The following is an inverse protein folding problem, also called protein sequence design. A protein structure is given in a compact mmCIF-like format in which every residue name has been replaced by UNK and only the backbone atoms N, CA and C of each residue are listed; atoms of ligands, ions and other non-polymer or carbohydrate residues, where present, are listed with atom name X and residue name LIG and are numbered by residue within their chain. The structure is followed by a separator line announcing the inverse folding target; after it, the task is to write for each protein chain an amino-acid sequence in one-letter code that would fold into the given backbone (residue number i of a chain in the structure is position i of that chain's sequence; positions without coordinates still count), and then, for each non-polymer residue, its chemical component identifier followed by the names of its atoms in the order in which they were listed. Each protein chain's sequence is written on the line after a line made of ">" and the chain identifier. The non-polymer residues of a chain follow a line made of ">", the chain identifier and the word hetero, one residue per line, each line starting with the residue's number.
data_IF_524931325403
#
_entry.id   IF_524931325403
#
_cell.length_a   1.000
_cell.length_b   1.000
_cell.length_c   1.000
_cell.angle_alpha   90.00
_cell.angle_beta   90.00
_cell.angle_gamma   90.00
#
_symmetry.space_group_name_H-M   'P 1'
#
loop_
_entity.id
_entity.type
_entity.pdbx_description
1 polymer ?
#
# COMPACT_ATOMS: atom_id res chain seq x y z
N UNK A 1 15.64 -19.04 -2.28
CA UNK A 1 15.28 -19.65 -1.31
C UNK A 1 14.47 -20.90 -1.62
N UNK A 2 13.98 -21.22 -0.28
CA UNK A 2 12.86 -22.90 -0.37
C UNK A 2 12.39 -23.16 -1.92
N UNK A 3 11.70 -22.04 -2.00
CA UNK A 3 10.50 -21.96 -3.11
C UNK A 3 11.53 -21.99 -4.43
N UNK A 4 12.60 -21.03 -4.70
CA UNK A 4 13.54 -21.32 -5.83
C UNK A 4 13.60 -22.81 -6.36
N UNK A 5 13.93 -23.44 -5.50
CA UNK A 5 14.84 -24.88 -5.38
C UNK A 5 13.42 -25.88 -5.55
N UNK A 6 12.05 -25.77 -5.21
CA UNK A 6 11.36 -26.58 -5.61
C UNK A 6 10.93 -25.96 -6.87
N UNK A 7 10.35 -24.78 -7.04
CA UNK A 7 10.23 -24.30 -8.44
C UNK A 7 11.01 -23.89 -9.80
N UNK A 8 12.18 -23.90 -9.24
CA UNK A 8 13.01 -23.21 -10.76
C UNK A 8 13.03 -21.55 -10.69
N UNK A 9 11.99 -20.96 -9.82
CA UNK A 9 11.72 -19.68 -10.24
C UNK A 9 11.66 -19.19 -9.11
N UNK A 10 12.41 -17.62 -9.22
CA UNK A 10 12.29 -16.83 -8.34
C UNK A 10 10.85 -16.22 -7.90
N UNK A 11 10.86 -15.92 -6.11
CA UNK A 11 9.24 -15.81 -6.28
C UNK A 11 8.76 -14.52 -6.38
N UNK A 12 7.73 -13.97 -6.78
CA UNK A 12 7.02 -12.82 -6.78
C UNK A 12 6.74 -12.19 -5.76
N UNK A 13 7.14 -11.25 -5.20
CA UNK A 13 7.36 -10.15 -3.70
C UNK A 13 6.38 -8.99 -4.39
N UNK A 14 6.42 -8.78 -5.41
CA UNK A 14 5.69 -7.54 -6.31
C UNK A 14 4.40 -7.13 -5.09
N UNK A 15 3.49 -8.24 -4.57
CA UNK A 15 2.33 -7.63 -3.71
C UNK A 15 2.77 -7.78 -1.92
N UNK A 16 4.19 -7.73 -1.95
CA UNK A 16 3.84 -7.40 -0.26
C UNK A 16 4.73 -5.83 -0.18
N UNK A 17 4.29 -4.87 0.75
CA UNK A 17 4.85 -4.18 1.25
C UNK A 17 4.92 -3.41 2.45
N UNK A 18 5.53 -2.70 2.69
CA UNK A 18 6.43 -2.10 3.89
C UNK A 18 5.20 -1.20 4.50
N UNK A 19 4.95 -2.15 5.70
CA UNK A 19 4.11 -1.11 6.79
C UNK A 19 4.08 0.16 6.97
N UNK A 20 3.19 1.19 6.91
CA UNK A 20 3.28 2.99 6.97
C UNK A 20 4.22 3.20 5.59
N UNK A 21 3.96 2.83 4.33
CA UNK A 21 4.42 2.97 2.91
C UNK A 21 3.46 4.28 2.90
N UNK A 22 3.69 5.49 2.32
CA UNK A 22 2.75 5.83 1.35
C UNK A 22 1.97 5.37 0.39
N UNK A 23 0.81 5.59 0.34
CA UNK A 23 -0.08 5.07 -0.99
C UNK A 23 -1.32 5.70 -1.89
N UNK A 24 -1.70 5.42 -2.75
CA UNK A 24 -2.71 5.94 -3.29
C UNK A 24 -3.77 5.45 -3.86
N UNK A 25 -4.74 5.33 -3.27
CA UNK A 25 -5.61 4.29 -3.37
C UNK A 25 -6.46 4.58 -4.65
N UNK A 26 -6.51 3.91 -5.44
CA UNK A 26 -7.97 5.15 -6.78
C UNK A 26 -8.97 4.57 -6.09
N UNK A 27 -9.62 5.86 -6.14
CA UNK A 27 -10.99 5.97 -5.70
C UNK A 27 -11.79 6.16 -7.35
N UNK A 28 -12.44 4.74 -7.20
CA UNK A 28 -13.89 4.85 -8.36
C UNK A 28 -14.87 5.14 -8.57
N UNK A 29 -15.48 6.24 -7.78
CA UNK A 29 -16.62 6.89 -7.59
C UNK A 29 -16.42 7.93 -8.30
N UNK A 30 -17.91 8.10 -9.22
CA UNK A 30 -18.39 8.06 -10.44
C UNK A 30 -18.88 9.58 -10.12
N UNK A 31 -18.70 10.25 -8.68
CA UNK A 31 -18.79 11.69 -8.39
C UNK A 31 -17.74 12.46 -8.26
N UNK A 32 -16.33 11.93 -8.70
CA UNK A 32 -15.46 12.92 -8.89
C UNK A 32 -15.54 13.35 -9.94
N UNK A 33 -16.02 14.64 -10.13
CA UNK A 33 -15.96 15.82 -11.51
C UNK A 33 -14.68 15.73 -11.65
N UNK A 34 -15.01 16.19 -13.01
CA UNK A 34 -13.28 16.45 -13.84
C UNK A 34 -12.10 16.86 -13.62
N UNK A 35 -12.43 17.67 -12.10
CA UNK A 35 -11.28 18.26 -11.70
C UNK A 35 -10.94 17.86 -10.10
N UNK A 36 -11.67 16.86 -9.94
CA UNK A 36 -11.41 16.45 -8.74
C UNK A 36 -9.75 15.31 -8.45
N UNK A 37 -8.93 15.52 -7.43
CA UNK A 37 -7.94 13.97 -7.23
C UNK A 37 -8.66 13.13 -7.85
N UNK A 38 -7.82 12.07 -8.81
CA UNK A 38 -8.35 11.26 -9.12
C UNK A 38 -7.64 9.86 -7.94
N UNK A 39 -6.68 10.22 -6.83
CA UNK A 39 -6.84 8.94 -5.94
C UNK A 39 -6.11 10.20 -4.58
N UNK A 40 -6.62 9.63 -3.51
CA UNK A 40 -6.76 10.21 -1.77
C UNK A 40 -5.38 10.01 -1.54
N UNK A 41 -4.69 10.42 -1.14
CA UNK A 41 -3.27 10.25 0.05
C UNK A 41 -3.77 9.24 1.18
N UNK A 42 -3.01 7.92 1.43
CA UNK A 42 -3.21 7.04 2.27
C UNK A 42 -1.86 6.40 2.70
N UNK A 43 -2.06 5.57 3.63
CA UNK A 43 -0.91 5.07 4.59
C UNK A 43 -1.47 3.61 4.59
N UNK A 44 -0.25 2.30 4.02
CA UNK A 44 -0.66 1.37 3.86
C UNK A 44 -0.40 0.87 5.55
N UNK A 45 -1.75 0.10 6.23
CA UNK A 45 -1.69 -0.69 7.62
C UNK A 45 -1.92 -2.22 7.83
N UNK A 46 -1.54 -2.73 6.15
CA UNK A 46 -1.70 -4.36 6.11
C UNK A 46 -2.69 -4.50 4.91
N UNK A 47 -3.18 -6.30 4.96
CA UNK A 47 -3.48 -6.69 3.70
C UNK A 47 -4.73 -7.48 4.37
N UNK A 48 -6.24 -6.98 3.24
CA UNK A 48 -7.29 -7.27 3.57
C UNK A 48 -7.38 -8.52 3.81
N UNK A 49 -8.61 -9.09 4.70
CA UNK A 49 -8.84 -10.37 5.40
C UNK A 49 -9.90 -10.94 4.33
N UNK A 50 -10.89 -10.03 3.67
CA UNK A 50 -11.62 -10.74 3.25
C UNK A 50 -11.80 -10.43 1.30
N UNK A 51 -10.46 -10.19 0.64
CA UNK A 51 -9.75 -10.07 -0.58
C UNK A 51 -7.83 -10.35 -0.65
N UNK A 52 -7.35 -10.47 -1.89
CA UNK A 52 -6.28 -10.15 -2.48
C UNK A 52 -5.70 -8.46 -2.32
N UNK A 53 -6.08 -7.99 -1.32
CA UNK A 53 -5.70 -6.39 -1.91
C UNK A 53 -5.18 -5.94 -0.03
N UNK A 54 -5.31 -4.84 0.18
CA UNK A 54 -4.67 -3.74 0.90
C UNK A 54 -5.63 -3.14 1.85
N UNK A 55 -5.14 -3.00 3.49
CA UNK A 55 -5.87 -2.12 4.38
C UNK A 55 -4.76 -1.11 3.94
N UNK A 56 -5.81 0.59 3.90
CA UNK A 56 -5.37 1.75 3.53
C UNK A 56 -6.08 2.85 4.94
N UNK A 57 -5.18 3.54 5.81
CA UNK A 57 -5.84 4.33 6.39
C UNK A 57 -5.75 5.76 4.78
N UNK A 58 -6.28 6.42 4.84
CA UNK A 58 -7.05 7.22 3.79
C UNK A 58 -6.96 8.34 4.86
N UNK A 59 -6.13 9.63 4.72
CA UNK A 59 -5.67 10.77 5.07
C UNK A 59 -6.54 11.72 5.53
N UNK A 60 -7.76 11.71 4.05
CA UNK A 60 -8.54 12.75 4.15
C UNK A 60 -9.82 11.99 4.83
N UNK A 61 -10.06 10.91 4.45
CA UNK A 61 -11.12 10.32 5.48
C UNK A 61 -11.49 9.98 6.66
N UNK A 62 -10.04 9.61 7.43
CA UNK A 62 -9.85 9.02 8.38
C UNK A 62 -9.84 7.92 8.70
N UNK A 63 -10.35 6.85 7.90
CA UNK A 63 -10.69 5.91 7.59
C UNK A 63 -10.08 4.56 7.43
N UNK A 64 -9.67 3.35 7.95
CA UNK A 64 -9.22 2.24 7.13
C UNK A 64 -10.67 1.99 6.02
N UNK A 65 -9.82 2.03 4.81
CA UNK A 65 -10.47 1.25 3.72
C UNK A 65 -9.50 0.14 3.30
N UNK A 66 -10.23 -0.78 2.29
CA UNK A 66 -10.11 -2.08 1.61
C UNK A 66 -9.90 -1.54 0.02
N UNK A 67 -8.89 -1.99 -0.82
CA UNK A 67 -8.62 -2.15 -1.72
C UNK A 67 -7.65 -2.88 -2.43
N UNK A 68 -8.24 -3.23 -3.65
CA UNK A 68 -7.08 -3.79 -4.57
C UNK A 68 -6.37 -3.27 -5.68
N UNK A 69 -6.84 -1.91 -5.62
CA UNK A 69 -6.23 -0.86 -6.57
C UNK A 69 -6.04 0.52 -6.03
N UNK A 70 -4.30 0.18 -5.85
CA UNK A 70 -3.99 1.56 -5.25
C UNK A 70 -2.29 1.27 -6.00
N UNK A 71 -1.96 2.56 -5.90
CA UNK A 71 -0.25 2.96 -6.18
C UNK A 71 0.45 2.96 -4.75
N UNK A 72 1.80 2.40 -4.87
CA UNK A 72 2.74 2.48 -4.11
C UNK A 72 3.18 3.86 -4.14
N UNK A 73 4.30 4.58 -3.05
CA UNK A 73 5.41 5.16 -3.21
C UNK A 73 6.55 4.39 -3.05
N UNK A 74 6.75 3.98 -3.48
CA UNK A 74 7.94 2.64 -3.11
C UNK A 74 9.32 3.66 -3.90
N UNK A 75 9.45 5.21 -3.70
CA UNK A 75 10.62 6.06 -3.68
C UNK A 75 10.54 6.49 -1.72
N UNK A 76 9.58 6.28 -1.17
CA UNK A 76 9.82 6.65 0.67
C UNK A 76 10.99 5.73 0.90
N UNK A 77 12.42 5.91 1.48
CA UNK A 77 13.49 5.58 1.58
C UNK A 77 12.71 5.43 3.15
N UNK A 78 13.24 3.93 3.98
CA UNK A 78 12.61 3.65 4.94
C UNK A 78 13.38 4.71 5.79
N UNK A 79 11.96 5.29 6.99
CA UNK A 79 12.83 6.46 7.66
C UNK A 79 13.78 6.04 8.30
N UNK A 80 14.14 7.01 8.47
CA UNK A 80 15.52 6.66 8.98
C UNK A 80 15.62 6.43 10.63
N UNK A 81 16.77 5.40 11.00
CA UNK A 81 15.93 4.82 12.39
C UNK A 81 16.20 6.05 13.25
N UNK A 82 15.21 5.96 14.36
CA UNK A 82 15.59 6.72 15.44
C UNK A 82 16.32 6.57 16.27
N UNK A 83 17.59 7.12 16.30
CA UNK A 83 18.50 7.04 16.79
C UNK A 83 18.32 7.15 18.61
N UNK A 84 17.59 6.02 19.30
CA UNK A 84 17.76 6.27 20.73
C UNK A 84 19.34 5.74 20.90
N UNK A 85 19.80 7.69 21.38
CA UNK A 85 20.22 8.01 21.99
C UNK A 85 20.51 7.03 23.52
N UNK A 86 21.12 6.28 23.94
CA UNK A 86 21.18 5.98 25.06
C UNK A 86 22.33 6.85 26.12
#
# INVERSE_FOLDING_TARGET
>A
TPYELVHNKKPDLTFFRVFGALCYPINDSEDLGKLQPTADSGIFVGYAPSMKGYQIYNKRTRRIMETIHVQFDDLTEPMAPVHLST
#
